data_IF_562830996081
#
_entry.id   IF_562830996081
#
_cell.length_a   1.000
_cell.length_b   1.000
_cell.length_c   1.000
_cell.angle_alpha   90.00
_cell.angle_beta   90.00
_cell.angle_gamma   90.00
#
_symmetry.space_group_name_H-M   'P 1'
#
loop_
_entity.id
_entity.type
_entity.pdbx_description
1 polymer ?
#
# COMPACT_ATOMS: atom_id res chain seq x y z
N UNK A 1 -22.51 -5.42 3.83
CA UNK A 1 -22.29 -4.26 3.37
C UNK A 1 -23.34 -3.09 4.10
N UNK A 2 -22.80 -2.56 5.03
CA UNK A 2 -23.55 -1.10 5.63
C UNK A 2 -24.49 -0.45 4.71
N UNK A 3 -25.39 0.02 5.37
CA UNK A 3 -26.34 0.38 4.19
C UNK A 3 -26.32 1.44 3.56
N UNK A 4 -25.40 2.39 3.97
CA UNK A 4 -24.87 3.85 3.31
C UNK A 4 -24.13 3.69 1.96
N UNK A 5 -23.34 2.41 2.80
CA UNK A 5 -22.66 1.92 0.87
C UNK A 5 -23.13 1.55 -0.13
N UNK A 6 -23.94 0.50 0.46
CA UNK A 6 -25.27 0.06 -0.46
C UNK A 6 -26.08 1.40 -1.10
N UNK A 7 -26.41 1.97 -0.22
CA UNK A 7 -27.43 3.04 -0.81
C UNK A 7 -26.35 4.32 -1.96
N UNK A 8 -25.17 4.02 -1.69
CA UNK A 8 -24.47 5.45 -2.64
C UNK A 8 -23.83 4.38 -3.96
N UNK A 9 -23.82 2.98 -3.79
CA UNK A 9 -23.40 1.70 -4.84
C UNK A 9 -24.68 1.28 -6.01
N UNK A 10 -25.82 1.96 -5.03
CA UNK A 10 -27.25 1.35 -5.91
C UNK A 10 -27.67 2.50 -7.04
N UNK A 11 -26.87 4.24 -6.09
CA UNK A 11 -26.88 5.26 -6.55
C UNK A 11 -25.93 5.33 -7.97
N UNK A 12 -24.79 4.90 -7.63
CA UNK A 12 -23.71 4.97 -8.78
C UNK A 12 -23.81 4.05 -10.32
N UNK A 13 -24.64 3.11 -9.81
CA UNK A 13 -25.54 1.85 -10.97
C UNK A 13 -25.96 2.57 -11.82
N UNK A 14 -26.91 3.78 -11.11
CA UNK A 14 -27.84 4.08 -11.63
C UNK A 14 -27.48 5.81 -12.10
N UNK A 15 -26.49 6.39 -12.23
CA UNK A 15 -25.25 7.36 -12.71
C UNK A 15 -26.28 9.01 -12.07
N UNK A 16 -26.48 8.52 -10.45
CA UNK A 16 -27.08 9.41 -9.65
C UNK A 16 -26.31 10.00 -8.72
N UNK A 17 -25.30 9.67 -8.77
CA UNK A 17 -23.96 9.95 -7.98
C UNK A 17 -22.52 10.13 -8.48
N UNK A 18 -21.79 11.29 -8.25
CA UNK A 18 -20.78 11.65 -8.87
C UNK A 18 -19.29 10.99 -7.67
N UNK A 19 -18.39 10.05 -8.94
CA UNK A 19 -17.68 10.00 -7.83
C UNK A 19 -16.44 10.83 -7.43
N UNK A 20 -16.26 11.32 -6.25
CA UNK A 20 -15.20 11.94 -5.92
C UNK A 20 -13.97 12.06 -6.68
N UNK A 21 -13.00 12.94 -7.00
CA UNK A 21 -11.69 12.67 -7.31
C UNK A 21 -10.65 11.53 -6.61
N UNK A 22 -9.45 10.90 -6.54
CA UNK A 22 -9.01 10.35 -5.96
C UNK A 22 -7.62 10.61 -5.92
N UNK A 23 -6.80 10.37 -4.57
CA UNK A 23 -5.47 11.01 -4.20
C UNK A 23 -4.46 9.67 -4.74
N UNK A 24 -3.33 10.14 -4.85
CA UNK A 24 -1.95 9.29 -4.88
C UNK A 24 -1.54 8.81 -4.08
N UNK A 25 -1.70 7.64 -3.77
CA UNK A 25 -0.83 6.68 -2.39
C UNK A 25 -0.13 5.59 -3.04
N UNK A 26 0.24 5.36 -1.53
CA UNK A 26 1.59 4.24 -1.59
C UNK A 26 1.25 3.32 -0.25
N UNK A 27 1.47 1.81 -0.93
CA UNK A 27 1.80 0.40 -0.05
C UNK A 27 3.19 -0.07 -0.49
N UNK A 28 3.57 -0.35 0.41
CA UNK A 28 5.13 -1.53 0.79
C UNK A 28 4.71 -2.01 1.22
N UNK A 29 4.96 -3.75 0.81
CA UNK A 29 4.73 -5.23 0.86
C UNK A 29 6.29 -5.07 1.52
N UNK A 30 6.85 -4.93 2.75
CA UNK A 30 8.05 -5.25 3.30
C UNK A 30 8.37 -6.55 3.84
N UNK A 31 9.28 -7.46 2.89
CA UNK A 31 10.11 -8.32 3.26
C UNK A 31 11.37 -8.47 3.75
N UNK A 32 11.55 -9.12 4.35
CA UNK A 32 13.07 -9.88 4.84
C UNK A 32 14.13 -9.64 4.02
N UNK A 33 15.40 -9.29 4.68
CA UNK A 33 16.65 -9.44 3.48
C UNK A 33 16.79 -10.86 2.74
N UNK A 34 16.77 -11.99 3.91
CA UNK A 34 16.80 -13.20 3.14
C UNK A 34 15.50 -14.13 4.00
N UNK A 35 15.43 -15.58 3.40
CA UNK A 35 14.95 -16.61 4.59
C UNK A 35 13.37 -16.32 4.20
N UNK A 36 12.73 -16.85 4.49
CA UNK A 36 11.25 -17.15 4.52
C UNK A 36 10.62 -15.85 3.71
N UNK A 37 9.52 -16.36 3.03
CA UNK A 37 8.13 -15.05 2.56
C UNK A 37 7.62 -14.60 3.76
N UNK A 38 7.81 -13.90 4.54
CA UNK A 38 7.38 -13.40 5.58
C UNK A 38 6.43 -11.89 4.87
N UNK A 39 5.68 -11.32 5.59
CA UNK A 39 5.62 -9.56 5.27
C UNK A 39 5.14 -8.81 6.49
N UNK A 40 5.85 -8.03 6.43
CA UNK A 40 5.18 -6.90 7.77
C UNK A 40 3.84 -6.40 7.57
N UNK A 41 2.70 -6.57 8.00
CA UNK A 41 1.73 -6.31 8.80
C UNK A 41 1.36 -5.39 9.47
N UNK A 42 -0.07 -4.43 9.43
CA UNK A 42 -0.04 -3.79 10.66
C UNK A 42 -1.55 -3.64 10.76
N UNK A 43 -2.06 -3.11 12.38
CA UNK A 43 -3.63 -3.27 12.70
C UNK A 43 -3.73 -1.78 12.57
N UNK A 44 -4.65 -0.86 11.36
CA UNK A 44 -5.16 0.53 11.94
C UNK A 44 -5.70 0.72 13.00
N UNK A 45 -5.18 1.74 13.62
CA UNK A 45 -6.01 1.89 15.25
C UNK A 45 -7.61 2.18 14.89
N UNK A 46 -8.27 1.92 15.70
CA UNK A 46 -9.42 1.87 15.97
C UNK A 46 -10.06 3.41 15.65
N UNK A 47 -9.28 4.54 15.75
CA UNK A 47 -9.82 5.95 15.92
C UNK A 47 -9.45 6.28 14.77
N UNK A 48 -8.58 5.15 13.57
CA UNK A 48 -8.10 6.30 12.01
C UNK A 48 -9.93 6.02 11.62
N UNK A 49 -9.47 7.26 10.45
CA UNK A 49 -10.93 7.71 9.75
C UNK A 49 -11.16 6.62 8.83
N UNK A 50 -9.96 5.82 8.09
CA UNK A 50 -10.14 5.11 7.22
C UNK A 50 -9.81 3.90 7.52
N UNK A 51 -10.42 2.66 6.87
CA UNK A 51 -10.50 1.35 7.40
C UNK A 51 -9.83 1.12 8.75
N UNK A 52 -10.39 1.61 10.08
CA UNK A 52 -10.26 1.16 10.97
C UNK A 52 -10.12 -0.72 11.86
N UNK A 53 -9.28 -0.48 12.49
CA UNK A 53 -9.00 -1.86 12.75
C UNK A 53 -8.40 -3.19 11.40
N UNK A 54 -8.23 -2.50 10.78
CA UNK A 54 -8.31 -3.75 9.42
C UNK A 54 -6.49 -3.81 9.46
N UNK A 55 -5.91 -4.82 8.94
CA UNK A 55 -4.91 -5.26 8.62
C UNK A 55 -4.30 -4.74 7.20
N UNK A 56 -3.31 -3.72 7.07
CA UNK A 56 -2.56 -3.44 6.21
C UNK A 56 -0.59 -3.67 6.15
N UNK A 57 -0.45 -3.08 5.13
CA UNK A 57 0.83 -3.20 4.61
C UNK A 57 1.31 -1.12 4.76
N UNK A 58 2.25 -1.12 5.35
CA UNK A 58 2.80 0.01 5.87
C UNK A 58 2.59 0.82 4.53
N UNK A 59 2.03 2.14 4.36
CA UNK A 59 1.89 3.21 3.27
C UNK A 59 0.49 4.48 3.35
N UNK A 60 0.82 5.16 2.50
CA UNK A 60 -0.25 6.19 3.01
C UNK A 60 -0.24 7.19 1.84
N UNK A 61 -0.40 8.47 1.74
CA UNK A 61 -0.93 9.51 0.79
C UNK A 61 0.73 10.21 0.38
N UNK A 62 0.38 10.30 -0.68
CA UNK A 62 1.71 11.03 -1.39
C UNK A 62 1.51 12.57 -1.21
N UNK A 63 2.81 12.98 -0.50
CA UNK A 63 3.06 14.31 0.16
C UNK A 63 3.27 15.24 -1.28
N UNK A 64 2.70 17.10 -1.64
CA UNK A 64 2.77 17.40 -2.36
C UNK A 64 4.74 17.70 -2.47
N UNK A 65 5.30 17.37 -1.26
CA UNK A 65 6.86 17.89 -1.03
C UNK A 65 7.56 16.69 -1.76
N UNK A 66 6.91 15.65 -2.25
CA UNK A 66 7.33 14.33 -2.07
C UNK A 66 8.17 14.19 -3.60
N UNK A 67 7.74 14.82 -4.77
CA UNK A 67 8.10 15.04 -6.09
C UNK A 67 10.20 15.26 -5.47
N UNK A 68 10.16 16.68 -4.94
CA UNK A 68 11.04 17.18 -4.83
C UNK A 68 12.64 16.74 -4.15
N UNK A 69 12.31 15.18 -3.35
CA UNK A 69 12.92 14.47 -2.55
C UNK A 69 14.11 13.75 -3.63
N UNK A 70 15.53 14.19 -3.25
CA UNK A 70 16.26 13.18 -3.96
C UNK A 70 16.08 11.92 -4.19
N UNK A 71 16.45 11.65 -5.32
CA UNK A 71 16.48 9.60 -5.36
C UNK A 71 17.27 9.10 -6.67
N UNK A 72 18.22 8.47 -6.59
CA UNK A 72 19.10 7.53 -7.67
C UNK A 72 18.46 6.07 -8.05
N UNK A 73 18.72 6.16 -9.23
CA UNK A 73 18.12 5.10 -10.04
C UNK A 73 16.94 5.57 -10.58
N UNK A 74 16.76 4.69 -11.54
CA UNK A 74 15.36 4.78 -12.75
C UNK A 74 13.98 4.99 -11.86
N UNK A 75 13.82 5.80 -12.32
CA UNK A 75 11.89 6.29 -11.90
C UNK A 75 11.44 5.75 -13.39
N UNK A 76 10.45 4.80 -13.48
CA UNK A 76 9.49 4.50 -14.70
C UNK A 76 8.37 5.27 -14.50
N UNK A 77 8.35 6.24 -15.44
CA UNK A 77 6.87 6.85 -15.82
C UNK A 77 5.56 5.59 -16.14
N UNK A 78 6.43 4.88 -16.96
CA UNK A 78 5.40 3.91 -17.65
C UNK A 78 5.10 2.79 -17.04
N UNK A 79 5.85 2.26 -16.41
CA UNK A 79 5.99 1.02 -15.29
C UNK A 79 5.34 1.69 -13.98
N UNK A 80 5.05 2.49 -12.83
CA UNK A 80 4.49 3.43 -12.20
C UNK A 80 2.77 3.79 -12.59
N UNK A 81 2.29 3.58 -13.84
CA UNK A 81 1.64 4.12 -14.77
C UNK A 81 0.94 5.94 -14.04
N UNK A 82 1.80 6.28 -14.03
CA UNK A 82 2.27 8.02 -14.14
C UNK A 82 1.58 8.93 -14.98
N UNK A 83 0.51 9.89 -14.62
CA UNK A 83 0.39 10.62 -15.95
C UNK A 83 2.16 11.74 -16.46
N UNK A 84 2.70 11.70 -15.48
CA UNK A 84 4.06 12.41 -15.66
C UNK A 84 5.36 12.23 -14.53
N UNK A 85 6.51 12.90 -14.74
CA UNK A 85 7.64 12.30 -14.10
C UNK A 85 7.45 12.85 -12.53
N UNK A 86 7.16 13.98 -12.30
CA UNK A 86 6.62 13.99 -11.01
C UNK A 86 6.01 13.54 -10.14
N UNK A 87 4.82 13.55 -10.58
CA UNK A 87 4.28 12.12 -10.05
C UNK A 87 4.93 10.88 -9.69
N UNK A 88 5.44 10.01 -10.91
CA UNK A 88 6.42 9.05 -10.73
C UNK A 88 6.96 9.33 -9.29
N UNK A 89 8.15 10.98 -9.49
CA UNK A 89 8.65 10.50 -8.40
C UNK A 89 7.91 10.62 -6.80
N UNK A 90 7.25 11.39 -6.95
CA UNK A 90 6.21 11.73 -6.00
C UNK A 90 6.12 10.25 -5.27
N UNK A 91 5.37 9.37 -6.26
CA UNK A 91 5.14 7.88 -5.91
C UNK A 91 6.00 7.05 -5.27
N UNK A 92 7.50 7.12 -5.63
CA UNK A 92 8.75 6.54 -4.97
C UNK A 92 8.83 7.24 -3.68
N UNK A 93 9.09 8.22 -3.87
CA UNK A 93 9.47 9.15 -2.72
C UNK A 93 8.59 9.05 -1.69
N UNK A 94 7.37 8.81 -1.51
CA UNK A 94 6.42 8.84 -0.91
C UNK A 94 6.29 7.31 -0.38
N UNK A 95 6.34 5.75 -1.38
CA UNK A 95 6.69 5.27 -0.50
C UNK A 95 7.95 4.59 0.26
N UNK A 96 9.07 5.25 -0.16
CA UNK A 96 10.43 5.65 0.68
C UNK A 96 9.70 6.50 2.30
N UNK A 97 9.26 7.11 2.45
CA UNK A 97 8.96 8.22 3.32
C UNK A 97 7.95 7.13 4.44
N UNK A 98 6.77 7.05 3.77
CA UNK A 98 5.68 6.20 4.68
C UNK A 98 6.36 5.08 5.26
N UNK A 99 7.47 4.19 4.61
CA UNK A 99 7.69 2.95 5.21
C UNK A 99 8.39 3.26 6.50
N UNK A 100 9.92 4.59 6.13
CA UNK A 100 9.95 5.24 7.21
C UNK A 100 9.52 5.91 8.74
N UNK A 101 8.21 6.50 8.32
CA UNK A 101 7.62 7.02 9.09
C UNK A 101 6.95 6.11 9.90
N UNK A 102 6.54 4.64 9.44
CA UNK A 102 5.71 3.48 10.00
C UNK A 102 6.32 2.61 10.69
N UNK A 103 7.82 2.05 10.42
CA UNK A 103 8.74 1.20 10.32
C UNK A 103 10.11 1.34 10.50
N UNK A 104 10.86 2.76 10.99
CA UNK A 104 11.93 3.22 11.11
C UNK A 104 12.96 2.86 9.60
N UNK A 105 12.45 1.82 8.98
CA UNK A 105 13.27 1.25 7.44
C UNK A 105 13.31 2.50 6.73
N UNK A 106 15.16 2.73 6.33
CA UNK A 106 14.79 3.84 5.42
C UNK A 106 15.27 3.04 3.60
N UNK A 107 14.62 3.39 3.05
CA UNK A 107 15.18 3.10 1.66
C UNK A 107 16.14 3.84 0.97
N UNK A 108 17.13 4.40 1.68
CA UNK A 108 18.54 5.23 0.90
C UNK A 108 19.41 4.76 0.91
N UNK A 109 20.17 5.48 -0.09
CA UNK A 109 21.45 5.25 0.21
C UNK A 109 22.40 6.36 -0.28
N UNK A 110 23.56 6.80 -0.07
CA UNK A 110 24.59 7.07 -0.03
C UNK A 110 24.97 7.69 -1.52
N UNK A 111 25.82 8.65 -1.66
CA UNK A 111 26.77 8.83 -3.17
C UNK A 111 27.43 8.13 -3.49
N UNK A 112 27.85 6.69 -2.33
CA UNK A 112 28.53 5.28 -3.01
C UNK A 112 27.72 4.25 -2.82
N UNK A 113 26.90 4.22 -2.61
CA UNK A 113 25.32 3.50 -2.91
C UNK A 113 25.51 2.38 -1.26
N UNK A 114 26.07 3.26 -0.28
CA UNK A 114 26.31 2.12 0.83
C UNK A 114 24.75 2.48 1.52
N UNK A 115 24.36 1.84 2.31
CA UNK A 115 22.73 1.28 3.43
C UNK A 115 23.15 2.87 4.22
N UNK A 116 22.44 3.83 4.99
CA UNK A 116 22.68 3.89 6.12
C UNK A 116 22.56 3.85 7.23
N UNK A 117 23.28 3.74 8.17
CA UNK A 117 23.87 2.93 10.13
C UNK A 117 22.81 4.30 10.51
N UNK A 118 22.02 3.29 11.32
CA UNK A 118 21.11 4.31 12.43
C UNK A 118 21.88 4.94 13.42
N UNK A 119 21.75 6.16 13.57
CA UNK A 119 22.62 6.82 15.21
C UNK A 119 21.80 7.04 16.06
N UNK A 120 22.62 8.06 16.73
CA UNK A 120 21.41 8.33 17.78
C UNK A 120 20.43 9.55 18.01
N UNK A 121 20.18 9.87 16.26
CA UNK A 121 19.21 11.39 16.12
C UNK A 121 18.24 10.23 15.27
N UNK A 122 18.61 9.10 14.66
CA UNK A 122 17.73 8.41 14.04
C UNK A 122 16.06 8.30 14.36
N UNK A 123 15.89 8.24 15.22
CA UNK A 123 14.52 8.04 15.64
C UNK A 123 14.04 9.28 16.43
N UNK A 124 14.46 9.98 16.68
CA UNK A 124 14.15 11.82 16.75
C UNK A 124 14.14 12.13 15.31
N UNK A 125 14.86 12.38 14.23
CA UNK A 125 14.74 12.74 12.96
C UNK A 125 13.83 11.86 12.36
N UNK A 126 13.35 10.59 12.81
CA UNK A 126 12.23 9.68 12.41
C UNK A 126 10.83 10.78 12.47
N UNK A 127 10.73 10.91 13.98
CA UNK A 127 9.40 11.44 14.40
C UNK A 127 9.01 12.62 14.19
N UNK A 128 10.43 13.48 13.75
CA UNK A 128 9.96 14.80 13.37
C UNK A 128 9.53 14.44 11.71
N UNK A 129 10.12 13.56 10.91
CA UNK A 129 9.40 13.90 9.46
C UNK A 129 7.92 13.10 9.92
N UNK A 130 7.35 12.06 10.09
CA UNK A 130 6.38 11.45 10.99
C UNK A 130 5.24 12.69 11.12
N UNK A 131 6.10 13.75 12.23
CA UNK A 131 5.13 14.54 12.61
C UNK A 131 4.63 15.97 11.71
N UNK A 132 5.71 16.06 10.65
CA UNK A 132 5.55 17.19 9.18
C UNK A 132 6.58 18.19 9.85
N UNK A 133 7.06 17.55 10.83
CA UNK A 133 8.22 18.87 11.53
C UNK A 133 9.68 19.46 11.09
N UNK A 134 10.17 17.94 10.03
CA UNK A 134 11.39 18.21 9.76
C UNK A 134 10.39 17.60 7.97
N UNK A 135 11.06 18.35 7.04
CA UNK A 135 10.35 17.57 5.68
C UNK A 135 12.19 16.52 5.13
N UNK A 136 10.74 14.93 4.68
CA UNK A 136 11.87 13.79 4.36
C UNK A 136 13.30 14.34 3.45
N UNK A 137 12.72 15.22 2.49
CA UNK A 137 13.91 16.10 1.66
C UNK A 137 14.63 16.56 2.46
N UNK A 138 14.65 17.04 3.23
CA UNK A 138 15.77 17.94 3.88
C UNK A 138 16.23 17.20 5.15
N UNK A 139 15.60 16.06 5.32
CA UNK A 139 16.52 15.18 6.41
C UNK A 139 17.13 14.01 5.48
N UNK A 140 16.68 14.03 4.41
CA UNK A 140 17.68 12.67 3.57
C UNK A 140 19.39 13.88 3.07
N UNK A 141 18.45 15.10 2.90
CA UNK A 141 20.02 16.05 2.27
C UNK A 141 20.80 16.92 3.50
N UNK A 142 20.72 16.71 4.41
CA UNK A 142 21.60 16.66 5.77
C UNK A 142 22.51 15.78 6.07
N UNK A 143 21.83 14.02 5.55
CA UNK A 143 22.57 13.29 6.13
C UNK A 143 23.16 12.49 4.69
N UNK A 144 22.98 13.44 3.48
CA UNK A 144 23.87 13.39 1.78
C UNK A 144 23.13 11.51 1.42
N UNK A 145 21.78 11.51 1.61
CA UNK A 145 21.16 10.79 0.84
C UNK A 145 19.86 10.57 0.10
N UNK A 146 20.06 9.82 -0.64
CA UNK A 146 19.26 10.04 -2.05
C UNK A 146 18.17 8.45 -1.89
N UNK A 147 16.84 8.58 -1.96
CA UNK A 147 15.95 7.44 -2.19
C UNK A 147 16.66 6.63 -3.11
N UNK A 148 16.51 5.28 -2.84
CA UNK A 148 16.85 4.09 -3.53
C UNK A 148 15.66 3.58 -4.89
N UNK A 149 15.21 4.21 -5.85
CA UNK A 149 14.76 3.72 -6.60
C UNK A 149 14.12 2.19 -6.75
N UNK A 150 15.92 1.49 -6.73
CA UNK A 150 15.94 0.24 -7.38
C UNK A 150 15.19 -0.61 -6.42
N UNK A 151 15.17 0.04 -5.01
CA UNK A 151 14.87 -0.88 -3.39
C UNK A 151 13.20 -1.24 -3.72
N UNK A 152 12.58 -0.06 -4.26
CA UNK A 152 11.47 -0.10 -4.91
C UNK A 152 10.65 -1.07 -6.18
N UNK A 153 9.96 -2.19 -6.08
CA UNK A 153 9.55 -3.15 -7.00
C UNK A 153 7.74 -3.14 -7.04
N UNK A 154 7.50 -2.38 -8.02
CA UNK A 154 6.44 -2.72 -9.01
C UNK A 154 5.57 -3.88 -8.61
N UNK A 155 4.52 -3.17 -7.56
CA UNK A 155 3.82 -5.15 -7.71
C UNK A 155 3.00 -5.10 -8.43
N UNK A 156 1.72 -4.08 -7.84
CA UNK A 156 0.94 -3.81 -8.15
C UNK A 156 -0.15 -2.85 -8.03
N UNK A 157 -1.02 -2.52 -8.96
CA UNK A 157 -2.10 -1.24 -8.90
C UNK A 157 -3.56 -1.20 -8.50
N UNK A 158 -4.27 -0.56 -7.24
CA UNK A 158 -5.44 -1.09 -7.23
C UNK A 158 -6.07 1.05 -7.06
N UNK A 159 -7.32 1.23 -7.99
CA UNK A 159 -7.98 2.26 -7.50
C UNK A 159 -9.52 1.97 -6.90
N UNK A 160 -9.47 2.80 -5.72
CA UNK A 160 -10.50 2.87 -4.88
C UNK A 160 -11.75 2.81 -5.64
N UNK A 161 -12.86 1.93 -5.37
CA UNK A 161 -14.15 1.87 -5.92
C UNK A 161 -14.66 3.20 -5.77
N UNK A 162 -15.65 3.29 -6.98
CA UNK A 162 -16.46 4.78 -7.52
C UNK A 162 -17.11 5.46 -6.25
N UNK A 163 -17.99 4.39 -5.27
CA UNK A 163 -18.93 4.53 -4.43
C UNK A 163 -18.22 5.07 -3.17
N UNK A 164 -17.05 5.11 -3.12
CA UNK A 164 -16.34 5.46 -1.96
C UNK A 164 -16.24 6.66 -2.01
N UNK A 165 -16.79 7.37 -0.67
CA UNK A 165 -16.49 8.92 -0.52
C UNK A 165 -14.79 9.53 -0.09
N UNK A 166 -14.05 8.96 -0.65
CA UNK A 166 -12.82 8.36 -0.23
C UNK A 166 -12.07 7.94 -0.99
N UNK A 167 -11.05 8.49 -2.00
CA UNK A 167 -10.60 7.28 -3.08
C UNK A 167 -9.29 7.68 -3.20
N UNK A 168 -8.41 6.38 -3.30
CA UNK A 168 -7.10 6.48 -3.19
C UNK A 168 -6.99 5.66 -4.59
N UNK A 169 -5.66 5.85 -5.44
CA UNK A 169 -4.56 5.40 -6.67
C UNK A 169 -3.50 5.20 -5.99
N UNK A 170 -3.71 3.85 -5.98
CA UNK A 170 -2.40 3.44 -4.82
C UNK A 170 -1.47 2.20 -5.56
N UNK A 171 -0.18 2.74 -5.49
CA UNK A 171 0.64 1.70 -5.91
C UNK A 171 1.33 1.10 -4.90
N UNK A 172 0.64 -0.55 -5.16
CA UNK A 172 1.78 -1.15 -4.12
C UNK A 172 3.28 -1.55 -4.39
N UNK A 173 4.17 -1.33 -3.99
CA UNK A 173 5.42 -1.61 -4.16
C UNK A 173 5.98 -3.39 -2.91
N UNK A 174 6.78 -3.99 -3.76
CA UNK A 174 7.46 -4.65 -2.78
C UNK A 174 8.91 -4.55 -2.69
N UNK A 175 9.72 -4.27 -1.56
CA UNK A 175 10.96 -4.09 -0.68
C UNK A 175 11.40 -4.79 -0.06
N UNK A 176 12.58 -5.32 0.53
CA UNK A 176 13.37 -5.95 0.92
C UNK A 176 14.02 -5.00 2.43
N UNK A 177 14.27 -5.70 3.52
CA UNK A 177 14.31 -4.55 4.58
C UNK A 177 16.29 -4.65 4.31
N UNK A 178 16.57 -3.69 4.01
CA UNK A 178 18.16 -3.04 3.78
C UNK A 178 19.07 -4.15 4.97
N UNK A 179 19.73 -4.33 5.00
CA UNK A 179 20.66 -4.78 5.58
C UNK A 179 21.43 -4.38 6.48
N UNK A 180 21.20 -4.68 7.48
CA UNK A 180 21.67 -3.93 9.08
C UNK A 180 20.49 -2.71 9.55
N UNK A 181 19.58 -2.91 8.70
CA UNK A 181 17.82 -2.19 9.60
C UNK A 181 17.45 -3.23 9.95
N UNK A 182 16.88 -2.69 10.84
CA UNK A 182 15.46 -3.12 11.57
C UNK A 182 14.53 -2.42 11.28
N UNK A 183 13.22 -3.27 11.19
CA UNK A 183 11.63 -2.68 11.53
C UNK A 183 11.27 -2.68 13.21
N UNK A 184 10.94 -1.68 13.08
CA UNK A 184 10.44 -1.11 14.55
C UNK A 184 8.80 -0.74 14.70
N UNK A 185 8.03 -1.24 15.17
CA UNK A 185 6.35 -0.47 15.69
C UNK A 185 6.71 0.94 16.24
N UNK A 186 6.86 1.66 15.54
CA UNK A 186 6.85 3.14 16.00
C UNK A 186 5.69 4.04 15.18
N UNK A 187 4.64 3.38 14.64
CA UNK A 187 3.69 3.87 13.83
C UNK A 187 2.99 4.60 15.16
N UNK A 188 2.35 5.48 15.59
CA UNK A 188 0.89 6.40 16.13
C UNK A 188 -0.16 6.06 15.76
N UNK A 189 -0.06 5.06 14.17
CA UNK A 189 -1.40 5.03 13.38
C UNK A 189 -1.90 3.23 13.59
N UNK A 190 -0.82 2.29 14.14
CA UNK A 190 -1.34 1.08 14.61
C UNK A 190 -1.24 0.90 15.77
N UNK A 191 -2.03 -0.13 16.49
CA UNK A 191 -2.14 -0.82 18.11
C UNK A 191 -1.69 -2.30 17.59
N UNK A 192 -1.27 -2.93 16.60
CA UNK A 192 -0.69 -4.10 16.20
C UNK A 192 -0.03 -4.35 15.39
N UNK A 193 1.56 -5.04 15.40
CA UNK A 193 2.51 -4.85 14.08
C UNK A 193 2.60 -6.35 14.28
N UNK A 194 3.30 -7.06 13.09
CA UNK A 194 4.20 -8.13 13.08
C UNK A 194 4.59 -8.96 11.95
N UNK A 195 5.35 -9.71 12.18
CA UNK A 195 5.61 -10.70 10.47
C UNK A 195 4.71 -11.69 10.44
N UNK A 196 4.28 -11.85 9.27
CA UNK A 196 3.08 -12.94 9.28
C UNK A 196 4.20 -13.37 8.35
N UNK A 197 3.35 -14.77 7.64
CA UNK A 197 3.57 -15.56 6.69
C UNK A 197 1.98 -15.10 5.32
N UNK A 198 1.94 -15.44 4.40
CA UNK A 198 1.15 -14.98 3.89
C UNK A 198 -0.21 -16.27 4.17
N UNK A 199 0.15 -17.44 4.52
CA UNK A 199 -0.48 -18.38 4.47
C UNK A 199 -1.23 -18.19 6.39
N UNK A 200 -0.44 -18.03 7.09
CA UNK A 200 -0.97 -17.10 8.46
C UNK A 200 -1.58 -16.34 8.26
N UNK A 201 -1.72 -15.22 7.42
CA UNK A 201 -2.40 -14.09 7.46
C UNK A 201 -3.93 -14.32 6.81
N UNK A 202 -3.57 -14.62 5.70
CA UNK A 202 -4.67 -15.72 4.92
C UNK A 202 -5.47 -16.55 5.92
N UNK A 203 -4.90 -17.26 6.10
CA UNK A 203 -5.98 -17.93 7.14
C UNK A 203 -6.55 -17.66 8.47
N UNK A 204 -6.47 -16.41 9.14
CA UNK A 204 -6.84 -15.27 9.78
C UNK A 204 -7.70 -14.86 9.71
N UNK A 205 -7.60 -14.30 7.89
CA UNK A 205 -8.49 -13.58 7.04
C UNK A 205 -9.83 -14.38 7.08
N UNK A 206 -9.57 -15.27 6.57
CA UNK A 206 -10.75 -16.79 6.30
C UNK A 206 -11.64 -16.74 7.74
N UNK A 207 -11.16 -16.67 9.18
CA UNK A 207 -11.79 -16.67 10.42
C UNK A 207 -11.95 -15.43 10.42
N UNK A 208 -11.77 -14.76 9.58
CA UNK A 208 -12.32 -13.19 10.67
C UNK A 208 -11.58 -12.86 11.79
N UNK A 209 -10.47 -13.44 12.18
CA UNK A 209 -9.48 -12.59 13.05
C UNK A 209 -8.19 -11.39 12.31
N UNK A 210 -8.12 -11.40 10.89
CA UNK A 210 -6.93 -10.19 10.45
C UNK A 210 -8.25 -9.82 9.33
N UNK A 211 -9.59 -9.15 9.94
CA UNK A 211 -9.83 -8.31 8.32
C UNK A 211 -8.65 -7.78 7.93
N UNK A 212 -9.30 -7.43 6.53
CA UNK A 212 -8.21 -6.82 5.49
C UNK A 212 -9.14 -6.51 3.98
N UNK A 213 -8.89 -5.47 3.37
CA UNK A 213 -9.18 -4.88 1.88
C UNK A 213 -8.57 -5.80 1.21
N UNK A 214 -9.26 -6.28 0.28
CA UNK A 214 -9.43 -6.81 -0.87
C UNK A 214 -7.92 -6.44 -1.83
N UNK A 215 -7.49 -5.54 -1.61
CA UNK A 215 -5.91 -5.40 -2.84
C UNK A 215 -4.99 -6.28 -1.67
N UNK A 216 -5.15 -6.18 0.02
CA UNK A 216 -4.28 -6.72 0.49
C UNK A 216 -4.12 -8.01 0.16
N UNK A 217 -5.52 -8.80 0.75
CA UNK A 217 -6.15 -10.16 0.56
C UNK A 217 -4.94 -10.82 -0.79
N UNK A 218 -5.35 -9.98 -2.04
CA UNK A 218 -5.29 -10.49 -3.16
C UNK A 218 -3.27 -10.43 -3.39
N UNK A 219 -2.80 -9.21 -3.14
CA UNK A 219 -1.57 -9.33 -2.42
C UNK A 219 -1.08 -10.43 -2.53
N UNK A 220 -1.23 -11.02 -0.49
CA UNK A 220 -0.65 -11.83 0.17
C UNK A 220 -1.27 -13.04 -0.46
N UNK A 221 -2.25 -13.55 -1.61
CA UNK A 221 -2.10 -14.67 -2.08
C UNK A 221 -1.70 -14.68 -2.82
N UNK A 222 -0.90 -13.52 -3.46
CA UNK A 222 -0.11 -13.55 -4.94
C UNK A 222 1.55 -13.98 -4.46
N UNK A 223 1.66 -13.24 -3.71
CA UNK A 223 3.10 -13.49 -2.84
C UNK A 223 3.36 -14.60 -2.29
N UNK A 224 2.47 -15.57 -1.83
CA UNK A 224 2.35 -16.65 -1.09
C UNK A 224 2.97 -17.51 -1.98
N UNK A 225 2.90 -17.36 -3.19
CA UNK A 225 3.22 -18.34 -4.79
C UNK A 225 4.69 -18.25 -4.76
N UNK A 226 5.24 -17.32 -4.15
CA UNK A 226 6.92 -17.31 -4.15
C UNK A 226 7.52 -18.44 -3.22
N UNK A 227 8.90 -18.44 -3.28
CA UNK A 227 9.75 -19.58 -2.37
C UNK A 227 10.29 -18.91 -0.89
N UNK A 228 10.66 -17.64 -1.66
CA UNK A 228 11.62 -16.73 -0.34
C UNK A 228 11.72 -15.27 -0.96
N UNK A 229 12.02 -14.60 -0.29
CA UNK A 229 12.02 -13.37 -0.30
C UNK A 229 12.69 -12.79 -1.73
N UNK A 230 13.55 -13.35 -2.23
CA UNK A 230 14.72 -12.82 -3.53
C UNK A 230 13.34 -13.16 -4.23
N UNK A 231 12.80 -14.35 -4.77
CA UNK A 231 12.11 -14.26 -6.26
C UNK A 231 10.57 -13.41 -5.98
N UNK A 232 10.37 -13.33 -4.66
CA UNK A 232 9.25 -11.45 -4.17
C UNK A 232 9.93 -10.77 -5.26
N UNK A 233 11.02 -10.36 -5.37
CA UNK A 233 11.59 -9.28 -5.94
C UNK A 233 11.70 -9.62 -7.36
N UNK A 234 12.20 -10.56 -7.52
CA UNK A 234 12.07 -10.98 -9.05
C UNK A 234 11.33 -11.51 -9.52
N UNK A 235 10.40 -11.57 -9.13
CA UNK A 235 8.52 -11.67 -9.73
C UNK A 235 8.29 -10.53 -10.13
N UNK A 236 8.41 -9.29 -9.44
CA UNK A 236 7.81 -8.07 -9.33
C UNK A 236 8.68 -7.62 -10.21
N UNK A 237 10.12 -7.62 -11.11
CA UNK A 237 10.56 -7.02 -11.41
C UNK A 237 9.84 -7.21 -13.41
N UNK A 238 9.34 -8.45 -13.17
CA UNK A 238 8.42 -8.97 -14.73
C UNK A 238 7.36 -8.72 -15.19
N UNK A 239 6.75 -9.01 -13.37
CA UNK A 239 4.96 -8.35 -13.63
C UNK A 239 4.28 -7.67 -14.78
N UNK A 240 3.28 -7.83 -15.61
CA UNK A 240 2.73 -7.03 -15.73
C UNK A 240 1.85 -5.81 -15.42
N UNK A 241 1.78 -4.83 -14.71
CA UNK A 241 1.03 -3.79 -14.15
C UNK A 241 -0.39 -3.76 -14.76
N UNK A 242 -1.15 -3.18 -14.11
CA UNK A 242 -2.79 -3.34 -14.49
C UNK A 242 -3.26 -2.36 -13.70
N UNK A 243 -4.24 -1.04 -13.65
CA UNK A 243 -4.77 -0.55 -12.60
C UNK A 243 -6.07 -1.07 -12.10
N UNK A 244 -6.47 -1.68 -11.69
CA UNK A 244 -7.75 -2.66 -11.02
C UNK A 244 -8.32 -1.75 -9.78
N UNK A 245 -9.64 -1.84 -10.47
CA UNK A 245 -10.70 -1.23 -9.36
C UNK A 245 -12.04 -2.40 -9.04
N UNK A 246 -12.17 -2.36 -7.63
CA UNK A 246 -13.77 -3.79 -7.41
C UNK A 246 -14.89 -2.72 -8.54
N UNK A 247 -15.53 -3.33 -8.80
CA UNK A 247 -16.79 -2.52 -9.36
C UNK A 247 -17.84 -3.25 -9.41
N UNK A 248 -18.96 -2.29 -8.50
CA UNK A 248 -20.50 -3.34 -8.52
C UNK A 248 -21.33 -3.45 -10.06
N UNK A 249 -22.12 -4.02 -10.09
CA UNK A 249 -22.93 -4.60 -11.19
C UNK A 249 -24.68 -5.46 -10.33
N UNK A 250 -25.61 -5.21 -11.03
CA UNK A 250 -26.44 -6.21 -10.41
C UNK A 250 -26.34 -7.15 -11.63
N UNK A 251 -26.42 -8.02 -11.44
CA UNK A 251 -27.15 -9.63 -12.24
C UNK A 251 -28.50 -9.20 -12.90
N UNK A 252 -28.90 -10.35 -13.62
CA UNK A 252 -30.65 -10.52 -14.07
C UNK A 252 -31.02 -10.28 -13.21
N UNK A 253 -30.89 -11.16 -11.74
CA UNK A 253 -32.33 -10.98 -10.94
C UNK A 253 -32.05 -9.73 -9.61
N UNK A 254 -31.03 -9.10 -9.87
CA UNK A 254 -31.29 -7.51 -8.79
C UNK A 254 -29.96 -7.55 -7.72
N UNK A 255 -29.55 -9.27 -7.74
CA UNK A 255 -28.40 -9.29 -7.27
C UNK A 255 -26.84 -8.16 -7.27
N UNK A 256 -26.81 -7.36 -6.36
CA UNK A 256 -25.52 -6.81 -6.37
C UNK A 256 -23.99 -7.88 -6.40
N UNK A 257 -23.09 -7.97 -7.10
CA UNK A 257 -22.22 -8.67 -7.14
C UNK A 257 -21.21 -7.56 -7.55
N UNK A 258 -20.26 -7.87 -7.33
CA UNK A 258 -18.63 -7.42 -7.47
C UNK A 258 -17.58 -7.92 -8.81
N UNK A 259 -17.21 -7.40 -9.62
CA UNK A 259 -16.59 -7.82 -10.73
C UNK A 259 -14.86 -6.94 -10.32
N UNK A 260 -13.56 -7.23 -10.44
CA UNK A 260 -12.86 -6.52 -10.51
C UNK A 260 -11.93 -6.35 -12.19
N UNK A 261 -12.06 -4.85 -12.46
CA UNK A 261 -11.64 -3.99 -13.65
C UNK A 261 -10.39 -3.68 -13.48
N UNK A 262 -9.99 -3.78 -14.90
CA UNK A 262 -8.66 -3.23 -15.30
C UNK A 262 -9.52 -1.86 -15.91
N UNK A 263 -8.84 -0.72 -15.49
CA UNK A 263 -9.47 1.22 -15.32
C UNK A 263 -9.12 1.53 -16.86
N UNK A 264 -8.12 0.72 -17.54
CA UNK A 264 -7.89 1.58 -18.56
C UNK A 264 -8.71 0.97 -19.87
N UNK A 265 -9.62 0.02 -19.82
CA UNK A 265 -10.14 -0.61 -20.76
C UNK A 265 -11.97 -1.67 -20.30
N UNK A 266 -11.87 -1.13 -18.89
CA UNK A 266 -12.94 -1.68 -18.68
C UNK A 266 -13.59 -3.08 -18.60
N UNK A 267 -12.31 -3.49 -18.99
CA UNK A 267 -11.82 -5.16 -18.81
C UNK A 267 -12.43 -6.12 -17.65
N UNK A 268 -12.99 -6.88 -17.18
CA UNK A 268 -13.33 -7.67 -16.65
C UNK A 268 -11.82 -8.52 -16.35
N UNK A 269 -11.24 -8.58 -14.83
CA UNK A 269 -9.79 -9.81 -14.77
C UNK A 269 -10.41 -10.83 -13.91
N UNK A 270 -11.18 -10.15 -12.83
CA UNK A 270 -11.94 -10.96 -11.63
C UNK A 270 -13.35 -10.98 -11.68
N UNK A 271 -14.38 -12.20 -12.00
CA UNK A 271 -15.73 -11.63 -11.58
C UNK A 271 -16.04 -12.37 -10.32
N UNK A 272 -16.02 -11.65 -8.92
CA UNK A 272 -16.18 -11.97 -7.95
C UNK A 272 -18.51 -12.33 -7.56
N UNK A 273 -18.55 -13.62 -7.63
CA UNK A 273 -19.93 -13.81 -7.69
C UNK A 273 -20.26 -13.78 -5.84
N UNK A 274 -19.88 -13.05 -4.92
CA UNK A 274 -19.78 -12.96 -3.84
C UNK A 274 -19.49 -11.35 -3.24
N UNK A 275 -19.38 -10.77 -2.17
CA UNK A 275 -19.27 -10.23 -1.32
C UNK A 275 -17.87 -10.30 -0.83
N UNK A 276 -16.69 -9.52 -1.26
CA UNK A 276 -16.04 -10.03 0.22
C UNK A 276 -16.11 -9.98 1.62
N UNK A 277 -16.23 -11.11 2.38
CA UNK A 277 -16.78 -11.30 3.46
C UNK A 277 -15.42 -10.39 4.69
N UNK A 278 -15.89 -8.95 4.83
CA UNK A 278 -15.09 -8.41 5.93
C UNK A 278 -16.06 -6.81 6.16
N UNK A 279 -17.32 -6.78 5.73
CA UNK A 279 -17.94 -6.00 5.97
C UNK A 279 -18.76 -5.89 7.36
N UNK A 280 -19.16 -6.96 8.11
CA UNK A 280 -20.23 -7.00 8.95
C UNK A 280 -18.98 -7.34 10.60
N UNK A 281 -18.92 -5.62 10.73
CA UNK A 281 -18.48 -4.81 11.84
C UNK A 281 -19.89 -5.55 12.70
N UNK A 282 -20.88 -5.85 12.97
CA UNK A 282 -21.91 -5.86 14.22
C UNK A 282 -21.30 -5.37 15.52
N UNK A 283 -22.15 -4.64 16.18
CA UNK A 283 -21.95 -3.73 17.38
C UNK A 283 -21.55 -4.95 18.08
N UNK A 284 -20.67 -5.06 18.70
CA UNK A 284 -20.69 -5.63 20.57
C UNK A 284 -20.28 -4.87 21.14
N UNK A 285 -21.79 -4.73 22.53
CA UNK A 285 -21.41 -3.96 23.89
C UNK A 285 -20.57 -3.46 24.31
#
# INVERSE_FOLDING_TARGET
MPREVRERTLALIRGEFTPPDFSDATTVVLVPDDGPVLTYLMRRATTMAFAPGMWVFPGGRVDPRDPAVPIVGDVSVTRLSAPTMDVARGLVAGAARELFEETSVLLAVDSSGAVPREDSRWETDRAAVAAGDLAFADFLAERRLQVDAQALRMWTHWVTPEMETRRYDVRFFVARVPSGQQVRDVSGEADRTGWFTAAEALSAYGKGAMPMLPPTVATLAEIAEARDAAEVTEVADTRTIRPLMPRPRLTSDGELIWDVVDVRDDSVVISMAQEPAGSEVEGMP
#
